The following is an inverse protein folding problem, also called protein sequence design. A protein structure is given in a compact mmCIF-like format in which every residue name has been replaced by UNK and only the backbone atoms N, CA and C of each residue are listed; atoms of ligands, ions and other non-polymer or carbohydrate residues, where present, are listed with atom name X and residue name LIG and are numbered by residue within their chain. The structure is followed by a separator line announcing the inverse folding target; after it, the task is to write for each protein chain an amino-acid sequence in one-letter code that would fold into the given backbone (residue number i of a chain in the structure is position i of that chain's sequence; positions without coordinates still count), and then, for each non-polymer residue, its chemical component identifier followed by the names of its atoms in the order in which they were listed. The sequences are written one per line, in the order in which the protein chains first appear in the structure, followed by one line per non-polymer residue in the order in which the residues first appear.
data_IF_533848851560
#
_entry.id   IF_533848851560
#
_cell.length_a   1.000
_cell.length_b   1.000
_cell.length_c   1.000
_cell.angle_alpha   90.00
_cell.angle_beta   90.00
_cell.angle_gamma   90.00
#
_symmetry.space_group_name_H-M   'P 1'
#
loop_
_entity.id
_entity.type
_entity.pdbx_description
1 polymer ?
#
# COMPACT_ATOMS: atom_id res chain seq x y z
N UNK A 1 25.63 3.26 -85.44
CA UNK A 1 24.92 1.89 -84.74
C UNK A 1 25.37 2.38 -83.12
N UNK A 2 24.74 3.29 -82.38
CA UNK A 2 24.95 3.78 -81.27
C UNK A 2 24.12 3.06 -80.08
N UNK A 3 25.14 2.22 -79.25
CA UNK A 3 24.11 1.62 -77.85
C UNK A 3 23.81 3.03 -76.99
N UNK A 4 22.26 3.12 -76.53
CA UNK A 4 22.12 4.06 -75.15
C UNK A 4 22.85 3.06 -74.09
N UNK A 5 22.81 3.17 -72.95
CA UNK A 5 23.18 2.52 -71.24
C UNK A 5 22.22 3.21 -71.06
N UNK A 6 21.00 2.86 -70.51
CA UNK A 6 19.87 3.04 -69.50
C UNK A 6 20.50 2.84 -68.45
N UNK A 7 20.97 3.32 -67.79
CA UNK A 7 21.15 3.57 -66.07
C UNK A 7 19.55 3.66 -65.05
N UNK A 8 19.61 2.50 -64.66
CA UNK A 8 18.51 2.32 -63.58
C UNK A 8 18.55 2.81 -62.00
N UNK A 9 18.20 4.17 -61.84
CA UNK A 9 18.27 4.62 -60.69
C UNK A 9 16.77 3.39 -59.53
N UNK A 10 17.85 2.55 -58.43
CA UNK A 10 17.07 2.09 -57.58
C UNK A 10 16.61 3.19 -56.42
N UNK A 11 15.16 3.29 -56.04
CA UNK A 11 14.88 4.26 -54.65
C UNK A 11 14.74 3.37 -54.19
N UNK A 12 15.38 3.42 -52.62
CA UNK A 12 15.45 2.43 -51.48
C UNK A 12 14.37 3.27 -50.56
N UNK A 13 13.16 2.93 -50.31
CA UNK A 13 12.22 3.61 -49.98
C UNK A 13 12.35 3.19 -48.06
N UNK A 14 13.24 3.97 -47.36
CA UNK A 14 12.78 3.30 -45.90
C UNK A 14 12.33 3.62 -44.80
N UNK A 15 11.03 2.89 -44.91
CA UNK A 15 9.77 2.44 -44.18
C UNK A 15 10.95 2.96 -42.45
N UNK A 16 9.82 3.59 -42.36
CA UNK A 16 10.56 4.41 -40.72
C UNK A 16 9.34 3.75 -40.16
N UNK A 17 8.88 2.54 -39.30
CA UNK A 17 8.45 2.13 -38.52
C UNK A 17 8.40 2.86 -37.04
N UNK A 18 7.23 3.54 -36.75
CA UNK A 18 7.34 4.23 -35.37
C UNK A 18 7.57 3.33 -34.39
N UNK A 19 8.83 3.09 -33.83
CA UNK A 19 8.59 1.66 -32.44
C UNK A 19 7.78 2.80 -31.24
N UNK A 20 6.80 2.06 -30.90
CA UNK A 20 6.11 2.56 -29.27
C UNK A 20 7.37 1.38 -28.72
N UNK A 21 7.50 2.82 -28.06
CA UNK A 21 8.11 3.20 -26.71
C UNK A 21 7.43 2.90 -25.83
N UNK A 22 7.23 1.58 -25.63
CA UNK A 22 6.62 1.61 -24.51
C UNK A 22 6.83 2.06 -23.12
N UNK A 23 5.87 3.27 -22.82
CA UNK A 23 6.29 4.28 -21.50
C UNK A 23 7.01 2.85 -20.60
N UNK A 24 7.68 2.34 -19.90
CA UNK A 24 8.13 1.99 -18.91
C UNK A 24 7.76 3.15 -17.26
N UNK A 25 6.65 2.35 -16.97
CA UNK A 25 6.31 3.71 -16.05
C UNK A 25 7.81 4.09 -14.77
N UNK A 26 8.30 5.05 -14.66
CA UNK A 26 9.51 4.51 -14.10
C UNK A 26 8.85 4.77 -12.23
N UNK A 27 9.01 3.97 -12.06
CA UNK A 27 8.89 3.42 -10.79
C UNK A 27 9.14 4.66 -9.92
N UNK A 28 8.43 5.39 -9.05
CA UNK A 28 9.02 6.65 -8.21
C UNK A 28 9.48 6.20 -7.34
N UNK A 29 10.82 7.10 -7.48
CA UNK A 29 12.05 6.49 -6.87
C UNK A 29 11.56 6.93 -4.55
N UNK A 30 11.92 5.70 -3.92
CA UNK A 30 12.27 5.80 -3.02
C UNK A 30 12.95 7.01 -2.13
N UNK A 31 12.12 7.85 -1.70
CA UNK A 31 13.08 9.14 -0.70
C UNK A 31 13.77 8.97 0.06
N UNK A 32 15.04 9.45 0.69
CA UNK A 32 15.86 9.19 1.72
C UNK A 32 14.75 9.32 2.73
N UNK A 33 14.96 9.18 4.31
CA UNK A 33 14.38 8.98 5.32
C UNK A 33 15.57 9.17 6.10
N UNK A 34 15.87 10.52 6.79
CA UNK A 34 16.82 10.91 7.74
C UNK A 34 16.44 10.63 9.12
N UNK A 35 17.58 9.27 9.90
CA UNK A 35 17.44 8.85 11.00
C UNK A 35 16.57 8.19 10.97
N UNK A 36 16.23 7.40 9.78
CA UNK A 36 15.12 5.71 9.89
C UNK A 36 15.33 5.22 10.83
N UNK A 37 14.39 4.02 11.05
CA UNK A 37 14.23 2.81 11.91
C UNK A 37 13.55 2.90 12.08
N UNK A 38 12.77 1.58 13.37
CA UNK A 38 12.14 1.45 14.58
C UNK A 38 12.13 2.07 15.72
N UNK A 39 11.33 3.06 16.43
CA UNK A 39 11.68 3.48 17.98
C UNK A 39 10.60 3.39 18.70
N UNK A 40 9.64 2.94 18.40
CA UNK A 40 8.71 2.67 19.25
C UNK A 40 8.11 1.12 19.80
N UNK A 41 8.74 1.30 20.93
CA UNK A 41 8.83 -0.28 21.69
C UNK A 41 7.95 -1.57 21.54
N UNK A 42 8.73 -2.42 21.50
CA UNK A 42 8.25 -3.75 21.27
C UNK A 42 7.92 -3.47 19.64
N UNK A 43 7.87 -2.57 19.12
CA UNK A 43 7.01 -2.98 17.39
C UNK A 43 8.73 -3.00 16.23
N UNK A 44 7.98 -3.40 15.30
CA UNK A 44 8.83 -3.92 14.00
C UNK A 44 8.42 -3.76 13.00
N UNK A 45 8.89 -4.21 12.06
CA UNK A 45 8.27 -3.98 10.36
C UNK A 45 9.17 -4.61 9.56
N UNK A 46 9.00 -4.82 8.42
CA UNK A 46 9.82 -4.73 7.23
C UNK A 46 9.16 -4.01 5.94
N UNK A 47 9.90 -3.63 4.67
CA UNK A 47 9.64 -2.94 3.59
C UNK A 47 9.45 -4.06 2.92
N UNK A 48 8.60 -3.39 1.97
CA UNK A 48 8.50 -4.73 0.31
C UNK A 48 9.66 -5.55 -0.34
N UNK A 49 9.34 -6.53 -0.88
CA UNK A 49 10.69 -7.45 -1.16
C UNK A 49 11.53 -6.77 -2.47
N UNK A 50 10.50 -5.88 -3.47
CA UNK A 50 11.30 -5.46 -4.33
C UNK A 50 12.13 -4.00 -3.78
N UNK A 51 12.05 -3.53 -2.66
CA UNK A 51 12.79 -2.16 -2.05
C UNK A 51 14.37 -2.49 -1.57
N UNK A 52 13.71 -4.10 -0.87
CA UNK A 52 14.73 -4.75 -0.47
C UNK A 52 15.41 -5.26 -1.47
N UNK A 53 15.29 -5.83 -2.73
CA UNK A 53 16.29 -5.88 -3.52
C UNK A 53 17.01 -4.75 -4.09
N UNK A 54 16.47 -3.67 -4.38
CA UNK A 54 16.82 -2.33 -4.48
C UNK A 54 17.70 -2.03 -3.32
N UNK A 55 18.26 -2.74 -2.36
CA UNK A 55 19.24 -2.31 -1.23
C UNK A 55 18.86 -1.25 -0.37
N UNK A 56 17.73 -1.19 -0.16
CA UNK A 56 16.64 -0.57 0.66
C UNK A 56 16.20 -1.33 2.09
N UNK A 57 16.34 -0.51 3.50
CA UNK A 57 16.31 -1.68 4.54
C UNK A 57 15.06 -0.32 5.70
N UNK A 58 14.95 -1.07 6.51
CA UNK A 58 13.82 -0.18 7.75
C UNK A 58 14.74 1.18 7.64
N UNK A 59 15.88 1.37 7.93
CA UNK A 59 16.67 2.60 8.26
C UNK A 59 15.86 3.73 7.19
N UNK A 60 14.95 3.65 5.75
CA UNK A 60 15.56 4.33 5.00
C UNK A 60 13.52 4.37 5.25
N UNK A 61 12.49 3.97 5.89
CA UNK A 61 11.76 4.32 7.01
C UNK A 61 11.69 4.50 8.28
N UNK A 62 10.96 5.41 8.74
CA UNK A 62 10.91 5.71 10.80
C UNK A 62 9.84 5.64 10.62
N UNK A 63 9.93 5.01 12.21
CA UNK A 63 8.49 4.94 13.02
C UNK A 63 8.75 5.65 14.45
N UNK A 64 8.33 6.74 14.66
CA UNK A 64 8.04 6.99 16.48
C UNK A 64 7.21 6.38 16.72
N UNK A 65 7.18 6.72 18.11
CA UNK A 65 5.61 6.75 18.97
C UNK A 65 5.88 7.74 20.53
N UNK A 66 5.07 8.61 20.29
CA UNK A 66 4.96 9.96 20.84
C UNK A 66 3.60 9.58 22.05
N UNK A 67 3.46 9.49 23.10
CA UNK A 67 2.17 9.56 23.92
C UNK A 67 1.83 7.83 23.42
N UNK A 68 0.62 8.07 22.92
CA UNK A 68 -0.83 6.49 22.43
C UNK A 68 -0.49 7.43 20.72
N UNK A 69 0.27 7.94 20.58
CA UNK A 69 0.29 8.41 19.05
C UNK A 69 1.83 7.76 17.77
N UNK A 70 1.60 7.28 16.72
CA UNK A 70 2.60 7.13 16.06
C UNK A 70 3.22 8.15 15.02
N UNK A 71 4.29 8.31 14.82
CA UNK A 71 4.58 9.09 13.12
C UNK A 71 5.64 8.08 12.62
N UNK A 72 5.38 7.95 11.34
CA UNK A 72 5.40 7.41 10.33
C UNK A 72 5.81 8.36 8.91
N UNK A 73 7.23 8.19 8.79
CA UNK A 73 7.45 8.74 7.64
C UNK A 73 8.38 7.60 6.61
N UNK A 74 7.69 7.32 5.49
CA UNK A 74 8.03 6.26 4.61
C UNK A 74 9.32 6.84 3.39
N UNK A 75 10.73 6.26 3.01
CA UNK A 75 10.91 6.29 1.56
C UNK A 75 10.31 5.25 1.02
N UNK A 76 10.87 3.44 1.57
CA UNK A 76 9.90 2.44 0.48
C UNK A 76 8.82 2.31 1.50
N UNK A 77 8.05 1.11 0.77
CA UNK A 77 6.53 0.74 1.19
C UNK A 77 7.10 -0.29 2.29
N UNK A 78 6.51 0.07 3.89
CA UNK A 78 6.66 -0.50 5.04
C UNK A 78 5.70 -1.00 5.79
N UNK A 79 5.63 -2.37 6.44
CA UNK A 79 4.42 -2.82 7.15
C UNK A 79 5.13 -2.40 8.70
N UNK A 80 4.31 -2.48 9.33
CA UNK A 80 4.72 -2.57 10.96
C UNK A 80 3.73 -3.10 11.55
N UNK A 81 4.40 -3.40 12.69
CA UNK A 81 3.16 -4.48 13.95
C UNK A 81 4.13 -4.65 15.47
N UNK A 82 3.71 -4.66 16.28
CA UNK A 82 3.74 -5.25 17.37
C UNK A 82 3.35 -7.25 17.39
N UNK A 83 4.35 -7.80 17.87
CA UNK A 83 3.89 -9.26 17.76
C UNK A 83 2.87 -10.25 19.03
N UNK A 84 2.82 -8.43 20.00
CA UNK A 84 1.86 -9.21 20.92
C UNK A 84 0.33 -8.57 20.48
N UNK A 85 0.35 -7.68 19.02
CA UNK A 85 -0.97 -7.71 18.62
C UNK A 85 -1.83 -8.49 17.81
N UNK A 86 -2.25 -9.37 18.43
CA UNK A 86 -3.27 -10.37 17.98
C UNK A 86 -4.66 -10.48 18.05
N UNK A 87 -5.38 -11.26 17.36
CA UNK A 87 -6.39 -11.30 17.61
C UNK A 87 -7.20 -12.17 16.67
N UNK A 88 -8.38 -12.96 16.80
CA UNK A 88 -8.97 -14.29 16.48
C UNK A 88 -10.21 -14.18 16.49
N UNK A 89 -11.09 -15.04 15.55
CA UNK A 89 -12.49 -14.65 15.44
C UNK A 89 -13.27 -13.84 15.31
N UNK A 90 -13.89 -13.14 15.87
CA UNK A 90 -15.00 -12.15 15.43
C UNK A 90 -14.10 -11.12 16.59
N UNK A 91 -13.60 -9.96 15.42
CA UNK A 91 -12.90 -8.85 15.92
C UNK A 91 -12.93 -7.95 14.96
N UNK A 92 -12.74 -6.56 15.75
CA UNK A 92 -12.25 -4.77 14.81
C UNK A 92 -11.06 -4.35 15.26
N UNK A 93 -10.14 -4.08 14.23
CA UNK A 93 -9.28 -3.83 14.14
C UNK A 93 -9.21 -2.00 13.78
N UNK A 94 -8.92 -0.65 14.22
CA UNK A 94 -9.51 0.60 13.67
C UNK A 94 -8.30 1.49 14.27
N UNK A 95 -8.03 2.49 13.86
CA UNK A 95 -7.01 3.64 13.96
C UNK A 95 -7.41 4.73 13.20
N UNK A 96 -7.00 5.95 13.41
CA UNK A 96 -6.87 6.98 12.73
C UNK A 96 -5.74 7.72 12.30
N UNK A 97 -5.67 7.90 10.78
CA UNK A 97 -4.78 8.50 10.45
C UNK A 97 -4.71 10.06 9.98
N UNK A 98 -3.52 10.55 10.45
CA UNK A 98 -4.02 11.80 10.05
C UNK A 98 -2.42 12.39 8.64
N UNK A 99 -2.57 12.48 7.45
CA UNK A 99 -1.79 13.00 6.30
C UNK A 99 -1.42 14.20 6.57
N UNK A 100 -0.54 14.89 7.43
CA UNK A 100 -0.36 16.69 7.41
C UNK A 100 -0.24 17.76 6.72
N UNK A 101 0.37 17.13 5.54
CA UNK A 101 0.61 17.67 3.99
C UNK A 101 0.45 16.71 3.18
N UNK A 102 -0.33 16.16 2.44
CA UNK A 102 -1.00 15.48 1.57
C UNK A 102 -0.40 15.41 0.09
N UNK A 103 0.47 14.65 0.28
CA UNK A 103 1.72 14.36 -1.29
C UNK A 103 2.86 15.80 -0.87
N UNK A 104 3.42 15.73 0.36
CA UNK A 104 4.41 16.25 0.80
C UNK A 104 6.22 15.67 0.15
N UNK A 105 5.94 14.66 0.14
CA UNK A 105 6.99 14.01 -0.19
C UNK A 105 6.58 13.21 -1.39
N UNK A 106 5.53 13.11 -2.15
CA UNK A 106 5.47 13.03 -3.84
C UNK A 106 4.88 13.79 -4.59
N UNK A 107 4.59 12.80 -5.98
CA UNK A 107 3.72 14.18 -6.91
C UNK A 107 2.27 12.99 -7.26
N UNK A 108 2.21 12.33 -6.50
CA UNK A 108 0.53 11.66 -6.74
C UNK A 108 0.40 10.62 -5.48
N UNK A 109 -0.87 10.27 -5.36
CA UNK A 109 -1.45 9.96 -3.70
C UNK A 109 -0.68 8.67 -3.54
N UNK A 110 -0.34 8.76 -2.26
CA UNK A 110 0.29 6.84 -1.76
C UNK A 110 -1.02 6.63 -0.11
N UNK A 111 -1.06 5.58 -0.33
CA UNK A 111 -2.37 4.81 0.65
C UNK A 111 -1.51 4.64 1.74
N UNK A 112 -2.37 4.87 3.13
CA UNK A 112 -1.71 3.96 4.22
C UNK A 112 -3.44 3.70 4.56
N UNK A 113 -3.15 2.93 5.89
CA UNK A 113 -4.42 2.04 6.44
C UNK A 113 -3.38 1.00 7.62
N UNK A 114 -4.66 0.29 7.80
CA UNK A 114 -4.47 -1.22 8.78
C UNK A 114 -4.38 -2.38 7.89
N UNK A 115 -3.68 -3.42 8.48
CA UNK A 115 -3.83 -5.21 8.21
C UNK A 115 -4.04 -5.68 8.90
N UNK A 116 -4.68 -6.94 8.66
CA UNK A 116 -5.39 -7.91 9.91
C UNK A 116 -4.59 -9.14 8.95
N UNK A 117 -4.73 -10.70 10.35
CA UNK A 117 -4.86 -11.51 10.01
C UNK A 117 -3.20 -11.88 9.84
N UNK A 118 -1.93 -10.68 10.15
CA UNK A 118 -0.60 -11.75 9.73
C UNK A 118 -0.28 -12.60 10.37
N UNK A 119 0.28 -13.20 9.45
CA UNK A 119 0.95 -14.58 9.51
C UNK A 119 2.58 -14.57 9.11
N UNK A 120 3.76 -15.53 9.63
CA UNK A 120 4.78 -15.28 9.37
C UNK A 120 5.46 -14.31 9.08
N UNK A 121 5.25 -13.36 9.71
CA UNK A 121 5.44 -11.50 9.82
C UNK A 121 6.94 -11.34 9.82
N UNK A 122 7.28 -10.56 8.90
CA UNK A 122 8.90 -10.48 9.04
C UNK A 122 9.58 -11.69 7.78
N UNK A 123 8.65 -12.49 7.73
CA UNK A 123 9.53 -13.55 6.29
C UNK A 123 8.88 -13.84 5.06
N UNK A 124 9.71 -14.04 4.21
CA UNK A 124 9.31 -14.11 3.06
C UNK A 124 8.14 -14.61 2.64
N UNK A 125 7.15 -15.60 3.37
CA UNK A 125 6.08 -16.08 3.79
C UNK A 125 5.16 -15.42 3.97
N UNK A 126 5.67 -13.93 4.78
CA UNK A 126 4.21 -13.15 5.29
C UNK A 126 3.00 -13.09 4.36
N UNK A 127 1.97 -13.06 5.51
CA UNK A 127 0.62 -13.12 4.49
C UNK A 127 0.00 -12.18 5.46
N UNK A 128 -1.08 -11.09 4.92
CA UNK A 128 -1.97 -10.13 5.48
C UNK A 128 -2.76 -9.88 4.68
N UNK A 129 -4.36 -9.28 5.09
CA UNK A 129 -5.43 -8.64 4.54
C UNK A 129 -5.15 -6.90 5.05
N UNK A 130 -4.61 -6.22 4.16
CA UNK A 130 -5.14 -4.46 4.74
C UNK A 130 -6.12 -3.83 3.94
N UNK A 131 -6.45 -2.75 4.68
CA UNK A 131 -7.45 -1.89 3.98
C UNK A 131 -6.83 -0.55 3.76
N UNK A 132 -6.30 0.69 3.06
CA UNK A 132 -5.92 1.66 3.25
C UNK A 132 -6.71 3.01 1.87
N UNK A 133 -6.39 3.71 2.61
CA UNK A 133 -6.72 4.71 2.45
C UNK A 133 -6.62 6.18 1.22
N UNK A 134 -6.47 6.50 -0.09
CA UNK A 134 -5.98 7.66 -0.32
C UNK A 134 -6.17 8.89 0.43
N UNK A 135 -5.38 9.91 0.64
CA UNK A 135 -6.04 11.37 0.20
C UNK A 135 -6.62 12.25 -0.28
N UNK A 136 -7.06 11.56 -1.40
CA UNK A 136 -8.02 11.59 -2.75
C UNK A 136 -9.20 11.16 -2.82
N UNK A 137 -9.57 10.85 -1.81
CA UNK A 137 -10.72 10.09 -1.57
C UNK A 137 -11.05 8.61 -2.27
N UNK A 138 -10.02 7.91 -2.60
CA UNK A 138 -9.73 6.43 -2.91
C UNK A 138 -10.04 5.86 -2.22
N UNK A 139 -9.51 4.00 -1.89
CA UNK A 139 -9.33 3.22 -1.36
C UNK A 139 -8.77 2.14 -1.69
N UNK A 140 -8.08 0.98 -1.27
CA UNK A 140 -8.10 -0.26 -1.64
C UNK A 140 -8.02 -1.33 -0.46
N UNK A 141 -8.13 -2.67 -1.02
CA UNK A 141 -8.43 -3.68 -0.34
C UNK A 141 -7.49 -4.68 -1.33
N UNK A 142 -6.29 -5.03 -0.11
CA UNK A 142 -5.10 -5.95 -0.77
C UNK A 142 -4.71 -6.83 0.19
N UNK A 143 -3.57 -7.45 -0.40
CA UNK A 143 -3.14 -8.55 1.01
C UNK A 143 -1.99 -9.15 0.15
N UNK A 144 -0.91 -9.65 1.03
CA UNK A 144 0.05 -10.62 0.77
C UNK A 144 -0.03 -12.22 1.25
N UNK A 145 -0.39 -12.90 0.12
CA UNK A 145 -0.11 -14.22 0.44
C UNK A 145 0.93 -14.96 0.03
N UNK A 146 0.68 -16.01 -0.50
CA UNK A 146 2.47 -16.33 -1.40
C UNK A 146 2.20 -15.60 -2.79
N UNK A 147 1.45 -14.81 -3.30
CA UNK A 147 1.35 -13.52 -4.26
C UNK A 147 0.91 -12.42 -3.31
N UNK A 148 1.11 -11.75 -3.97
CA UNK A 148 0.44 -10.23 -3.85
C UNK A 148 -0.97 -10.26 -4.44
N UNK A 149 -2.53 -9.80 -4.05
CA UNK A 149 -3.70 -10.30 -4.57
C UNK A 149 -4.17 -8.39 -4.16
N UNK A 150 -5.28 -8.42 -4.60
CA UNK A 150 -6.05 -7.46 -4.68
C UNK A 150 -7.67 -7.87 -4.78
N UNK A 151 -8.22 -7.33 -3.55
CA UNK A 151 -9.50 -7.43 -3.86
C UNK A 151 -10.73 -6.41 -4.09
N UNK A 152 -10.37 -5.47 -4.63
CA UNK A 152 -11.13 -4.57 -5.45
C UNK A 152 -10.01 -3.51 -6.64
N UNK A 153 -10.29 -2.62 -7.48
CA UNK A 153 -9.98 -2.10 -8.33
C UNK A 153 -8.70 -2.21 -8.54
N UNK A 154 -7.37 -2.06 -9.52
CA UNK A 154 -5.84 -2.58 -9.73
C UNK A 154 -5.70 -1.05 -8.82
N UNK A 155 -6.53 0.24 -9.26
CA UNK A 155 -6.29 1.51 -9.17
C UNK A 155 -6.71 2.05 -7.83
N UNK A 156 -7.34 2.00 -6.64
CA UNK A 156 -8.20 1.77 -6.06
C UNK A 156 -9.61 2.34 -6.29
N UNK A 157 -10.59 2.46 -5.51
CA UNK A 157 -12.22 2.82 -5.85
C UNK A 157 -12.08 3.93 -5.15
N UNK A 158 -13.09 4.77 -5.87
CA UNK A 158 -13.64 6.19 -5.30
C UNK A 158 -14.80 5.90 -4.56
N UNK A 159 -15.07 6.73 -3.10
CA UNK A 159 -16.31 6.74 -2.48
C UNK A 159 -15.72 7.38 -1.24
N UNK A 160 -16.69 7.95 -0.99
CA UNK A 160 -17.92 9.30 -0.79
C UNK A 160 -17.61 9.27 0.79
N UNK A 161 -17.33 7.97 1.57
CA UNK A 161 -16.91 8.08 3.09
C UNK A 161 -15.19 8.30 3.43
N UNK A 162 -14.48 8.54 1.77
CA UNK A 162 -13.26 8.43 1.94
C UNK A 162 -13.25 10.18 1.98
N UNK A 163 -12.67 10.63 3.19
CA UNK A 163 -12.01 11.89 2.87
C UNK A 163 -10.60 12.81 2.03
N UNK A 164 -11.12 13.68 1.01
CA UNK A 164 -10.12 14.04 0.25
C UNK A 164 -9.40 15.20 1.05
N UNK A 165 -8.16 15.53 1.12
CA UNK A 165 -7.47 16.92 1.15
C UNK A 165 -8.04 18.16 0.26
N UNK A 166 -7.78 19.14 0.56
CA UNK A 166 -8.64 20.31 0.12
C UNK A 166 -7.57 20.35 -1.21
N UNK A 167 -5.95 19.83 -1.05
CA UNK A 167 -5.08 20.38 -2.41
C UNK A 167 -3.97 19.94 -1.65
N UNK A 168 -2.94 19.34 -2.55
CA UNK A 168 -1.20 19.21 -1.88
C UNK A 168 -1.07 20.25 -0.98
N UNK A 169 -0.33 19.48 -0.13
CA UNK A 169 -0.02 20.47 1.07
C UNK A 169 -0.66 20.47 2.24
N UNK A 170 -2.23 20.13 1.95
CA UNK A 170 -3.05 20.81 3.53
C UNK A 170 -3.76 19.27 3.75
N UNK A 171 -3.99 19.05 5.19
CA UNK A 171 -4.29 18.18 5.58
C UNK A 171 -5.49 17.21 5.52
N UNK A 172 -5.19 15.78 5.70
CA UNK A 172 -6.47 15.12 5.39
C UNK A 172 -6.37 13.66 6.76
N UNK A 173 -7.54 13.56 7.24
CA UNK A 173 -8.09 12.20 8.13
C UNK A 173 -8.36 11.73 8.04
N UNK A 174 -8.64 10.11 7.99
CA UNK A 174 -9.34 9.18 7.98
C UNK A 174 -9.03 8.39 9.74
N UNK A 175 -10.71 7.89 9.68
CA UNK A 175 -10.34 6.89 10.43
C UNK A 175 -10.46 5.29 10.14
N UNK A 176 -9.82 4.50 9.58
CA UNK A 176 -10.20 3.13 9.07
C UNK A 176 -9.82 1.69 9.69
N UNK A 177 -10.86 0.79 9.63
CA UNK A 177 -11.48 -0.08 10.10
C UNK A 177 -11.07 -0.93 9.37
N UNK A 178 -10.72 -2.43 9.86
CA UNK A 178 -10.66 -3.84 9.06
C UNK A 178 -11.87 -4.83 10.54
N UNK A 179 -12.62 -5.32 10.06
CA UNK A 179 -13.41 -6.28 11.12
C UNK A 179 -13.51 -7.54 10.58
N UNK A 180 -13.51 -8.49 11.28
CA UNK A 180 -13.93 -10.47 11.04
C UNK A 180 -15.45 -10.40 11.55
N UNK A 181 -16.36 -10.55 10.91
CA UNK A 181 -17.96 -10.74 11.55
C UNK A 181 -18.20 -12.24 11.23
N UNK A 182 -18.61 -13.09 11.79
CA UNK A 182 -18.74 -14.33 11.33
C UNK A 182 -17.89 -14.72 9.75
N UNK A 183 -18.74 -15.19 8.87
CA UNK A 183 -18.48 -15.26 7.07
C UNK A 183 -18.22 -13.86 6.56
N UNK A 184 -17.86 -12.97 7.22
CA UNK A 184 -18.15 -11.78 6.62
C UNK A 184 -16.70 -11.21 6.91
N UNK A 185 -15.49 -10.31 6.03
CA UNK A 185 -14.30 -9.52 6.41
C UNK A 185 -14.73 -8.13 5.49
N UNK A 186 -14.78 -6.98 6.72
CA UNK A 186 -15.15 -5.70 5.92
C UNK A 186 -14.78 -4.24 6.55
N UNK A 187 -14.22 -3.60 5.02
CA UNK A 187 -13.15 -2.86 5.48
C UNK A 187 -14.13 -1.74 5.78
N UNK A 188 -13.85 -0.11 6.55
CA UNK A 188 -15.00 0.65 7.14
C UNK A 188 -13.93 1.86 7.13
N UNK A 189 -14.50 3.01 6.71
CA UNK A 189 -13.63 3.96 6.70
C UNK A 189 -14.48 5.35 6.84
N UNK A 190 -14.26 6.25 8.22
CA UNK A 190 -14.88 7.09 8.53
C UNK A 190 -16.24 6.32 8.99
N UNK A 191 -16.18 5.41 9.43
CA UNK A 191 -17.29 4.43 10.09
C UNK A 191 -18.66 4.23 8.67
N UNK A 192 -18.00 4.28 7.97
CA UNK A 192 -18.81 3.51 6.52
C UNK A 192 -18.32 2.29 6.44
N UNK A 193 -19.07 1.22 5.79
CA UNK A 193 -18.27 -0.08 5.05
C UNK A 193 -18.23 0.74 3.68
N UNK A 194 -16.98 0.31 3.26
CA UNK A 194 -16.58 0.81 1.79
C UNK A 194 -16.69 -0.51 0.87
N UNK A 195 -15.86 -1.60 1.78
CA UNK A 195 -16.19 -3.05 0.88
C UNK A 195 -16.22 -3.90 2.02
N UNK A 196 -17.04 -5.07 1.09
CA UNK A 196 -17.17 -6.65 2.77
C UNK A 196 -16.77 -7.67 1.41
N UNK A 197 -16.69 -8.53 2.10
CA UNK A 197 -15.87 -9.76 1.07
C UNK A 197 -16.86 -11.17 2.28
N UNK A 198 -16.58 -11.84 1.57
CA UNK A 198 -17.14 -13.27 2.23
C UNK A 198 -15.82 -13.93 2.80
N UNK A 199 -15.44 -13.97 3.79
CA UNK A 199 -14.28 -14.89 4.52
C UNK A 199 -13.46 -15.92 3.16
N UNK A 200 -14.66 -16.59 2.87
CA UNK A 200 -14.27 -17.75 1.83
C UNK A 200 -13.41 -17.14 0.38
N UNK A 201 -14.16 -15.85 0.39
CA UNK A 201 -13.03 -14.79 -0.70
C UNK A 201 -11.80 -14.53 -0.32
N UNK A 202 -11.51 -14.11 0.68
CA UNK A 202 -10.29 -13.72 1.88
C UNK A 202 -9.58 -14.90 1.78
N UNK A 203 -9.99 -16.27 2.23
CA UNK A 203 -9.40 -17.04 3.15
C UNK A 203 -9.28 -18.31 1.86
N UNK A 204 -8.32 -18.36 1.13
CA UNK A 204 -8.37 -19.37 0.25
C UNK A 204 -6.62 -19.33 -0.52
N UNK A 205 -6.64 -20.53 -1.35
CA UNK A 205 -5.10 -20.91 -1.97
C UNK A 205 -4.56 -19.41 -2.36
N UNK A 206 -3.49 -19.04 -2.40
CA UNK A 206 -2.94 -18.06 -3.27
C UNK A 206 -3.21 -16.83 -2.14
N UNK A 207 -3.97 -16.95 -1.27
CA UNK A 207 -4.31 -15.65 -0.15
C UNK A 207 -3.96 -15.56 1.05
N UNK A 208 -4.99 -15.90 1.95
CA UNK A 208 -4.98 -15.92 3.41
C UNK A 208 -5.06 -17.38 3.40
N UNK A 209 -4.22 -18.04 4.67
CA UNK A 209 -4.25 -19.26 5.39
C UNK A 209 -5.76 -19.23 6.52
N UNK A 210 -5.89 -17.97 7.00
CA UNK A 210 -6.86 -17.59 8.31
C UNK A 210 -6.97 -16.25 8.39
N UNK A 211 -8.10 -15.52 8.85
CA UNK A 211 -8.45 -15.00 9.29
C UNK A 211 -7.61 -14.09 10.74
N UNK A 212 -7.40 -15.27 11.19
CA UNK A 212 -6.73 -15.03 12.51
C UNK A 212 -5.55 -14.38 12.84
N UNK A 213 -4.49 -13.59 13.42
CA UNK A 213 -3.10 -13.18 13.22
C UNK A 213 -2.73 -11.83 14.05
N UNK A 214 -1.43 -10.95 13.53
CA UNK A 214 -1.23 -10.06 13.62
C UNK A 214 -1.70 -8.89 13.42
N UNK A 215 -2.06 -7.89 13.98
CA UNK A 215 -2.64 -6.86 13.08
C UNK A 215 -1.83 -5.84 13.61
N UNK A 216 -1.53 -4.75 12.48
CA UNK A 216 -0.79 -3.71 12.65
C UNK A 216 -0.94 -2.28 11.52
N UNK A 217 -0.22 -1.78 10.88
CA UNK A 217 -0.34 -0.78 10.17
C UNK A 217 0.67 -0.64 8.80
N UNK A 218 0.20 -0.12 7.47
CA UNK A 218 0.74 -0.40 6.89
C UNK A 218 0.68 1.34 5.68
N UNK A 219 1.77 1.14 4.95
CA UNK A 219 2.07 2.07 4.20
C UNK A 219 2.86 2.55 2.59
N UNK A 220 2.03 2.88 2.45
CA UNK A 220 3.06 2.98 0.80
C UNK A 220 4.35 3.74 1.06
N UNK A 221 4.71 3.68 -0.10
CA UNK A 221 6.23 4.48 -0.08
C UNK A 221 6.42 6.07 -0.21
N UNK A 222 7.14 6.86 0.04
CA UNK A 222 7.10 8.18 -0.11
C UNK A 222 5.64 8.82 1.14
N UNK A 223 5.55 8.31 2.02
CA UNK A 223 4.34 8.81 2.84
C UNK A 223 4.80 9.17 4.17
N UNK A 224 4.17 10.34 4.75
CA UNK A 224 4.09 10.75 6.13
C UNK A 224 2.80 10.75 7.02
N UNK A 225 2.01 10.14 7.89
CA UNK A 225 1.82 10.56 8.67
C UNK A 225 1.48 10.23 10.11
N UNK A 226 0.63 10.33 11.03
CA UNK A 226 0.57 10.20 12.45
C UNK A 226 -0.98 8.71 12.26
N UNK A 227 -0.23 7.81 13.28
CA UNK A 227 -1.52 6.79 13.26
C UNK A 227 -1.98 7.04 14.79
N UNK A 228 -3.01 7.36 15.28
CA UNK A 228 -3.57 7.44 16.68
C UNK A 228 -4.58 6.21 17.17
N UNK A 229 -4.95 6.09 18.17
CA UNK A 229 -6.04 4.98 18.66
C UNK A 229 -6.28 3.97 18.13
N UNK A 230 -5.09 2.39 17.69
CA UNK A 230 -5.05 1.80 17.44
C UNK A 230 -5.28 0.84 17.98
N UNK A 231 -6.35 0.33 18.41
CA UNK A 231 -7.25 -0.31 18.86
C UNK A 231 -7.72 -2.10 18.24
N UNK A 232 -7.56 -2.50 19.06
CA UNK A 232 -8.61 -4.18 18.69
C UNK A 232 -9.41 -4.37 19.62
N UNK A 233 -10.97 -4.64 19.40
CA UNK A 233 -12.13 -5.14 19.79
C UNK A 233 -12.88 -6.68 19.48
N UNK A 234 -13.53 -7.24 20.43
CA UNK A 234 -14.15 -8.13 19.86
C UNK A 234 -15.35 -7.63 19.55
N UNK A 235 -16.20 -8.98 18.34
CA UNK A 235 -17.24 -8.38 18.00
C UNK A 235 -18.07 -9.06 18.32
#
# INVERSE_FOLDING_TARGET
MRLVHGTALAVAVFILTPGVVAAQGQSEISRAVEGGGVFAPGWTGKIDANAEKAGQTLANAKLTKEGDTFHVTTGPAVTYWNPANKESGNYTVKATFTEPKYMNLNNHPHPYGIFIAGNEMGTDQQSYLYCAAYGNGNFIVRGFGPEPFQMNGRRGEANAAVHKAAGPGEPVTQEIALSVKGDRVECAINGTVVAGYDKSAVVTAGKLKSTDGIYGIRFAHNTEATVSGLTATKN
#
